data_IF_472671822260
#
_entry.id   IF_472671822260
#
_cell.length_a   1.000
_cell.length_b   1.000
_cell.length_c   1.000
_cell.angle_alpha   90.00
_cell.angle_beta   90.00
_cell.angle_gamma   90.00
#
_symmetry.space_group_name_H-M   'P 1'
#
loop_
_entity.id
_entity.type
_entity.pdbx_description
1 polymer ?
#
# COMPACT_ATOMS: atom_id res chain seq x y z
N UNK A 1 11.06 -21.58 -2.40
CA UNK A 1 10.86 -20.14 -3.88
C UNK A 1 10.83 -20.49 -5.49
N UNK A 2 11.43 -22.09 -5.38
CA UNK A 2 11.82 -21.99 -7.16
C UNK A 2 10.82 -22.38 -7.84
N UNK A 3 8.94 -21.99 -7.70
CA UNK A 3 8.67 -22.44 -8.56
C UNK A 3 7.44 -21.09 -8.17
N UNK A 4 7.97 -19.95 -8.17
CA UNK A 4 6.38 -18.90 -8.21
C UNK A 4 5.84 -18.63 -9.68
N UNK A 5 7.09 -18.89 -10.87
CA UNK A 5 6.55 -17.84 -12.17
C UNK A 5 6.65 -18.75 -13.14
N UNK A 6 7.14 -20.09 -13.02
CA UNK A 6 7.34 -21.59 -14.06
C UNK A 6 6.02 -21.51 -14.83
N UNK A 7 5.35 -20.92 -15.70
CA UNK A 7 3.99 -21.44 -16.93
C UNK A 7 2.66 -21.87 -16.71
N UNK A 8 2.40 -21.13 -17.74
CA UNK A 8 0.67 -21.20 -17.69
C UNK A 8 0.11 -20.77 -15.89
N UNK A 9 0.39 -19.68 -15.42
CA UNK A 9 -0.78 -19.50 -14.28
C UNK A 9 0.64 -19.13 -13.38
N UNK A 10 0.79 -17.67 -12.65
CA UNK A 10 1.57 -17.44 -11.60
C UNK A 10 0.56 -17.77 -10.66
N UNK A 11 1.04 -18.71 -9.48
CA UNK A 11 0.33 -18.96 -8.38
C UNK A 11 -0.14 -18.30 -7.31
N UNK A 12 -0.95 -17.42 -7.53
CA UNK A 12 -1.76 -16.34 -6.62
C UNK A 12 -1.93 -16.26 -5.02
N UNK A 13 -2.15 -18.16 -5.19
CA UNK A 13 -2.59 -18.67 -3.75
C UNK A 13 -0.91 -18.08 -3.18
N UNK A 14 0.15 -18.90 -3.93
CA UNK A 14 1.54 -18.82 -2.85
C UNK A 14 2.04 -17.77 -2.67
N UNK A 15 1.83 -16.70 -3.82
CA UNK A 15 2.08 -15.06 -3.49
C UNK A 15 1.57 -15.10 -2.19
N UNK A 16 0.14 -15.04 -2.03
CA UNK A 16 -0.70 -14.66 -0.64
C UNK A 16 0.08 -15.47 0.05
N UNK A 17 -0.07 -16.53 0.42
CA UNK A 17 0.84 -17.04 1.49
C UNK A 17 2.66 -17.19 1.87
N UNK A 18 2.80 -16.81 0.91
CA UNK A 18 4.56 -15.99 0.88
C UNK A 18 4.29 -15.03 1.34
N UNK A 19 4.08 -13.38 0.97
CA UNK A 19 4.08 -11.90 0.58
C UNK A 19 3.24 -11.18 2.05
N UNK A 20 1.63 -11.79 2.13
CA UNK A 20 1.05 -11.82 3.06
C UNK A 20 1.44 -11.57 4.50
N UNK A 21 2.41 -12.92 4.50
CA UNK A 21 2.53 -13.15 6.03
C UNK A 21 4.08 -12.93 6.35
N UNK A 22 4.26 -12.08 5.60
CA UNK A 22 6.08 -11.59 6.15
C UNK A 22 5.89 -9.99 6.18
N UNK A 23 6.82 -9.63 7.11
CA UNK A 23 6.74 -8.11 8.04
C UNK A 23 8.10 -7.69 6.49
N UNK A 24 8.02 -5.94 6.19
CA UNK A 24 8.95 -5.49 5.20
C UNK A 24 10.41 -5.92 5.70
N UNK A 25 10.73 -6.68 6.14
CA UNK A 25 12.58 -6.61 6.47
C UNK A 25 12.51 -8.48 6.02
N UNK A 26 11.48 -9.07 6.27
CA UNK A 26 11.77 -10.31 5.57
C UNK A 26 11.25 -10.43 3.85
N UNK A 27 9.84 -9.32 3.43
CA UNK A 27 9.99 -8.81 1.92
C UNK A 27 11.21 -8.36 1.36
N UNK A 28 12.22 -7.72 2.11
CA UNK A 28 13.27 -7.13 1.56
C UNK A 28 13.89 -8.70 1.62
N UNK A 29 14.56 -9.38 2.39
CA UNK A 29 15.40 -10.42 2.36
C UNK A 29 14.78 -11.55 1.31
N UNK A 30 13.56 -11.34 1.25
CA UNK A 30 12.61 -12.01 0.36
C UNK A 30 13.40 -11.63 -1.44
N UNK A 31 13.46 -10.09 -1.51
CA UNK A 31 13.36 -9.33 -2.88
C UNK A 31 15.35 -9.78 -2.91
N UNK A 32 15.99 -9.69 -2.01
CA UNK A 32 17.37 -10.23 -2.11
C UNK A 32 18.05 -11.07 -2.62
N UNK A 33 17.19 -11.79 -2.08
CA UNK A 33 17.56 -13.61 -2.04
C UNK A 33 16.82 -13.90 -3.66
N UNK A 34 15.81 -13.28 -3.99
CA UNK A 34 15.55 -13.73 -5.50
C UNK A 34 16.34 -13.22 -6.54
N UNK A 35 16.72 -12.14 -6.17
CA UNK A 35 17.71 -11.77 -7.09
C UNK A 35 18.97 -12.23 -7.30
N UNK A 36 19.52 -12.34 -5.92
CA UNK A 36 20.64 -13.73 -5.88
C UNK A 36 20.80 -14.89 -6.23
N UNK A 37 19.04 -15.45 -6.77
CA UNK A 37 19.26 -16.89 -7.30
C UNK A 37 18.83 -17.00 -8.76
N UNK A 38 17.96 -15.48 -9.17
CA UNK A 38 17.47 -15.57 -10.25
C UNK A 38 18.14 -14.79 -11.05
N UNK A 39 18.70 -13.62 -10.86
CA UNK A 39 19.28 -12.77 -11.37
C UNK A 39 18.10 -11.40 -12.05
N UNK A 40 17.19 -12.19 -11.42
CA UNK A 40 15.84 -11.04 -11.84
C UNK A 40 15.40 -10.25 -10.76
N UNK A 41 14.45 -8.93 -11.38
CA UNK A 41 14.18 -8.41 -10.11
C UNK A 41 12.27 -8.98 -9.62
N UNK A 42 12.32 -9.46 -8.75
CA UNK A 42 11.06 -9.63 -8.27
C UNK A 42 9.88 -8.86 -8.18
N UNK A 43 9.66 -7.86 -8.36
CA UNK A 43 9.09 -6.61 -8.76
C UNK A 43 8.51 -6.62 -10.09
N UNK A 44 9.82 -6.42 -10.72
CA UNK A 44 9.46 -6.44 -12.22
C UNK A 44 9.05 -7.88 -12.59
N UNK A 45 9.26 -8.92 -12.14
CA UNK A 45 8.47 -10.28 -12.63
C UNK A 45 6.78 -10.44 -11.60
N UNK A 46 6.63 -9.77 -10.32
CA UNK A 46 5.33 -9.51 -10.48
C UNK A 46 4.46 -8.62 -10.98
N UNK A 47 5.00 -7.58 -11.68
CA UNK A 47 4.79 -6.51 -12.65
C UNK A 47 4.26 -7.56 -13.81
N UNK A 48 4.72 -8.06 -14.44
CA UNK A 48 4.66 -8.69 -15.87
C UNK A 48 3.77 -9.42 -15.78
N UNK A 49 3.58 -10.68 -14.35
CA UNK A 49 2.56 -11.74 -14.13
C UNK A 49 1.55 -11.18 -13.64
N UNK A 50 1.29 -10.27 -13.31
CA UNK A 50 0.06 -10.16 -12.66
C UNK A 50 -0.84 -9.06 -13.32
N UNK A 51 -2.31 -9.12 -12.93
CA UNK A 51 -2.65 -7.82 -13.65
C UNK A 51 -3.83 -7.67 -12.55
N UNK A 52 -4.38 -6.03 -12.86
CA UNK A 52 -5.59 -5.10 -11.82
C UNK A 52 -5.03 -4.84 -10.83
N UNK A 53 -5.99 -4.85 -10.02
CA UNK A 53 -5.65 -4.54 -8.24
C UNK A 53 -4.87 -5.71 -7.67
N UNK A 54 -5.47 -6.45 -7.85
CA UNK A 54 -4.27 -7.50 -7.00
C UNK A 54 -2.76 -7.16 -7.55
N UNK A 55 -2.50 -7.18 -8.98
CA UNK A 55 -1.03 -6.72 -9.28
C UNK A 55 -0.68 -5.34 -8.04
N UNK A 56 -1.72 -4.35 -7.70
CA UNK A 56 -1.54 -3.31 -7.47
C UNK A 56 -1.41 -3.62 -5.70
N UNK A 57 -2.07 -4.21 -5.03
CA UNK A 57 -1.92 -5.12 -3.90
C UNK A 57 -0.45 -5.31 -3.34
N UNK A 58 -0.30 -6.38 -4.40
CA UNK A 58 1.22 -7.28 -4.45
C UNK A 58 2.56 -6.50 -4.16
N UNK A 59 2.19 -5.38 -5.41
CA UNK A 59 3.49 -4.92 -6.04
C UNK A 59 3.52 -3.59 -4.16
N UNK A 60 2.63 -3.22 -3.99
CA UNK A 60 2.63 -1.97 -3.01
C UNK A 60 3.32 -2.82 -1.96
N UNK A 61 2.56 -3.86 -1.35
CA UNK A 61 2.97 -4.52 -0.14
C UNK A 61 4.32 -4.87 -0.31
N UNK A 62 5.19 -5.25 -1.27
CA UNK A 62 6.45 -5.81 -1.43
C UNK A 62 7.38 -4.50 -1.65
N UNK A 63 6.78 -3.39 -1.85
CA UNK A 63 8.10 -2.42 -2.03
C UNK A 63 8.52 -1.73 -0.21
N UNK A 64 9.77 -2.09 -0.24
CA UNK A 64 9.81 -1.27 1.45
C UNK A 64 9.00 -0.32 1.52
N UNK A 65 8.85 0.11 3.14
CA UNK A 65 7.96 1.40 3.31
C UNK A 65 8.60 2.77 2.82
N UNK A 66 9.67 2.88 2.14
CA UNK A 66 10.25 3.64 1.47
C UNK A 66 10.19 4.00 0.15
N UNK A 67 10.35 2.90 -0.44
CA UNK A 67 9.93 2.79 -1.77
C UNK A 67 8.25 3.11 -2.13
N UNK A 68 7.57 2.31 -1.03
CA UNK A 68 5.83 2.40 -1.36
C UNK A 68 5.65 4.03 -1.27
N UNK A 69 6.25 4.90 0.13
CA UNK A 69 5.90 5.95 -0.06
C UNK A 69 6.25 6.68 -1.29
N UNK A 70 7.48 6.56 -1.77
CA UNK A 70 7.93 7.29 -3.29
C UNK A 70 6.99 7.44 -4.43
N UNK A 71 6.71 5.87 -3.99
CA UNK A 71 5.61 5.41 -5.56
C UNK A 71 4.20 6.05 -5.43
N UNK A 72 3.92 6.12 -3.95
CA UNK A 72 2.53 7.10 -3.49
C UNK A 72 2.38 8.38 -4.56
N UNK A 73 3.98 9.08 -3.25
CA UNK A 73 4.04 10.25 -3.73
C UNK A 73 3.88 11.18 -5.26
N UNK A 74 4.74 9.84 -5.98
CA UNK A 74 4.84 9.84 -7.67
C UNK A 74 3.29 9.96 -8.11
N UNK A 75 2.90 8.86 -7.43
CA UNK A 75 1.91 8.89 -8.33
C UNK A 75 0.30 10.13 -7.79
N UNK A 76 0.43 10.51 -6.37
CA UNK A 76 0.01 11.84 -5.94
C UNK A 76 0.25 13.25 -6.49
N UNK A 77 1.50 13.11 -7.50
CA UNK A 77 2.07 14.36 -7.99
C UNK A 77 1.81 14.19 -9.29
N UNK A 78 1.54 13.23 -9.81
CA UNK A 78 0.58 13.16 -11.35
C UNK A 78 -0.47 14.21 -12.25
N UNK A 79 -0.34 15.02 -12.76
CA UNK A 79 -1.23 15.95 -13.15
C UNK A 79 -2.48 15.24 -13.55
N UNK A 80 -2.92 14.05 -13.78
CA UNK A 80 -4.33 13.56 -14.16
C UNK A 80 -4.72 12.99 -12.28
N UNK A 81 -3.40 12.67 -11.23
CA UNK A 81 -4.31 12.29 -10.60
C UNK A 81 -3.30 12.80 -8.74
N UNK A 82 -3.65 14.21 -9.49
CA UNK A 82 -3.00 15.16 -8.07
C UNK A 82 -3.71 15.38 -6.56
N UNK A 83 -3.37 14.13 -6.09
CA UNK A 83 -4.31 14.09 -4.86
C UNK A 83 -3.26 14.55 -3.21
N UNK A 84 -3.49 15.73 -3.05
CA UNK A 84 -2.68 16.80 -2.07
C UNK A 84 -3.02 15.47 -0.48
N UNK A 85 -4.13 14.87 -0.54
CA UNK A 85 -4.43 14.20 0.48
C UNK A 85 -3.12 12.97 0.97
N UNK A 86 -2.71 12.07 -0.64
CA UNK A 86 -1.94 11.49 0.14
C UNK A 86 -0.71 11.93 0.50
N UNK A 87 -0.37 12.88 -0.36
CA UNK A 87 1.07 14.03 -0.16
C UNK A 87 1.03 14.16 1.75
N UNK A 88 -0.19 14.61 2.07
CA UNK A 88 -0.34 15.41 3.59
C UNK A 88 -0.12 14.11 3.91
N UNK A 89 -1.37 12.69 4.08
CA UNK A 89 -1.04 11.51 4.59
C UNK A 89 0.60 11.09 5.12
N UNK A 90 1.22 11.14 4.27
CA UNK A 90 3.00 10.62 3.94
C UNK A 90 3.68 11.76 4.85
N UNK A 91 3.04 13.44 4.99
CA UNK A 91 4.05 14.15 5.45
C UNK A 91 3.59 14.26 6.79
N UNK A 92 2.23 13.47 7.52
CA UNK A 92 1.81 13.72 8.74
C UNK A 92 1.98 12.53 9.62
N UNK A 93 2.07 11.49 9.06
CA UNK A 93 1.91 10.20 9.71
C UNK A 93 3.14 9.38 9.62
N UNK A 94 4.24 9.99 8.71
CA UNK A 94 5.91 9.29 8.72
C UNK A 94 6.57 10.13 9.93
N UNK A 95 7.39 9.48 10.53
CA UNK A 95 8.99 10.16 10.98
C UNK A 95 9.59 11.26 10.37
N UNK A 96 10.09 11.52 10.85
CA UNK A 96 11.64 11.97 10.14
C UNK A 96 12.64 11.72 9.18
N UNK A 97 13.10 10.78 9.67
CA UNK A 97 13.58 9.47 9.76
C UNK A 97 12.74 8.81 8.18
N UNK A 98 11.42 8.36 8.02
CA UNK A 98 11.07 7.46 6.95
C UNK A 98 10.69 8.63 5.84
N UNK A 99 10.49 10.02 5.81
CA UNK A 99 10.85 10.72 5.35
C UNK A 99 11.94 10.98 4.76
N UNK A 100 12.95 11.30 4.97
CA UNK A 100 14.50 11.07 4.97
C UNK A 100 14.72 10.02 3.94
N UNK A 101 14.37 8.56 4.33
CA UNK A 101 14.05 7.65 3.35
C UNK A 101 13.51 7.60 2.03
N UNK A 102 11.96 8.07 2.58
CA UNK A 102 11.04 8.45 1.28
C UNK A 102 12.35 8.84 -0.13
N UNK A 103 12.64 10.28 0.16
CA UNK A 103 13.14 11.45 -0.29
C UNK A 103 14.37 10.84 -1.01
N UNK A 104 15.21 10.14 -0.47
CA UNK A 104 16.08 9.00 -1.06
C UNK A 104 15.76 7.95 -1.95
N UNK A 105 14.46 6.85 -1.72
CA UNK A 105 14.17 5.85 -2.46
C UNK A 105 13.34 6.75 -4.06
N UNK A 106 12.84 8.28 -3.43
CA UNK A 106 12.16 8.56 -4.65
C UNK A 106 13.47 9.61 -6.09
N UNK A 107 14.56 9.93 -4.90
CA UNK A 107 15.26 10.52 -6.13
C UNK A 107 16.47 9.26 -6.76
N UNK A 108 16.56 8.03 -5.97
CA UNK A 108 16.92 7.04 -7.00
C UNK A 108 16.34 6.42 -7.83
N UNK A 109 14.50 6.61 -7.88
CA UNK A 109 13.95 5.96 -8.59
C UNK A 109 13.75 6.43 -9.85
N UNK A 110 13.04 7.99 -9.25
CA UNK A 110 12.57 9.02 -10.78
C UNK A 110 13.87 9.65 -10.97
N UNK A 111 14.66 10.04 -10.51
CA UNK A 111 15.62 10.94 -10.27
C UNK A 111 15.45 12.31 -10.50
N UNK A 112 14.61 12.74 -9.66
CA UNK A 112 14.17 14.24 -9.14
C UNK A 112 13.83 14.33 -7.75
N UNK A 113 13.77 15.46 -7.28
CA UNK A 113 13.21 15.89 -5.89
C UNK A 113 11.96 15.76 -5.41
N UNK A 114 11.55 14.71 -4.52
CA UNK A 114 9.95 14.66 -4.18
C UNK A 114 9.68 16.24 -3.91
N UNK A 115 10.42 16.95 -3.07
CA UNK A 115 10.32 18.51 -2.92
C UNK A 115 9.88 19.77 -4.03
N UNK A 116 10.39 18.85 -5.25
CA UNK A 116 10.30 20.18 -6.38
C UNK A 116 9.10 19.81 -6.86
N UNK A 117 8.64 18.14 -6.79
CA UNK A 117 7.79 17.56 -7.72
C UNK A 117 6.44 17.92 -7.05
N UNK A 118 6.49 17.99 -5.39
CA UNK A 118 5.32 18.47 -4.81
C UNK A 118 5.01 19.96 -4.59
N UNK A 119 6.02 20.95 -4.68
CA UNK A 119 5.55 22.70 -5.03
C UNK A 119 5.24 22.75 -6.23
N UNK A 120 5.58 22.03 -7.06
CA UNK A 120 4.78 22.19 -8.55
C UNK A 120 3.93 22.26 -9.25
N UNK A 121 3.08 20.48 -7.95
CA UNK A 121 1.66 20.11 -8.90
C UNK A 121 0.77 20.09 -7.33
N UNK A 122 1.06 20.48 -6.70
CA UNK A 122 0.31 20.86 -5.23
C UNK A 122 -0.15 22.13 -4.71
N UNK A 123 -1.00 22.62 -4.82
CA UNK A 123 -1.54 24.10 -4.25
C UNK A 123 -2.80 24.06 -2.88
N UNK A 124 -2.91 25.12 -2.55
CA UNK A 124 -3.69 25.17 -2.04
C UNK A 124 -3.41 25.09 0.30
N UNK A 125 -4.41 25.57 0.66
CA UNK A 125 -3.86 25.12 2.22
C UNK A 125 -4.24 23.73 2.70
N UNK A 126 -3.64 23.04 3.59
CA UNK A 126 -3.17 21.52 4.08
C UNK A 126 -4.09 21.52 5.43
N UNK A 127 -5.30 21.04 5.18
CA UNK A 127 -5.59 21.40 7.31
C UNK A 127 -5.24 20.26 8.24
N UNK A 128 -4.34 20.56 8.72
CA UNK A 128 -3.57 20.35 9.41
C UNK A 128 -4.15 19.39 10.40
N UNK A 129 -5.35 19.80 10.96
CA UNK A 129 -6.39 19.33 12.13
C UNK A 129 -6.84 17.83 11.35
N UNK A 130 -6.55 17.57 10.25
CA UNK A 130 -7.00 16.37 9.90
C UNK A 130 -6.49 14.85 10.26
N UNK A 131 -5.34 15.11 11.13
CA UNK A 131 -4.10 14.31 11.27
C UNK A 131 -4.22 14.16 12.80
N UNK A 132 -4.78 15.06 13.75
CA UNK A 132 -4.74 15.04 15.23
C UNK A 132 -5.68 13.60 15.51
N UNK A 133 -5.97 12.75 14.83
CA UNK A 133 -6.76 11.45 15.08
C UNK A 133 -6.48 10.12 13.34
N UNK A 134 -5.28 10.09 13.49
CA UNK A 134 -4.65 9.17 12.32
C UNK A 134 -6.11 8.36 11.88
N UNK A 135 -6.01 7.31 12.92
CA UNK A 135 -7.30 5.89 12.60
C UNK A 135 -8.84 6.64 12.66
N UNK A 136 -9.07 8.16 12.76
CA UNK A 136 -10.30 8.62 12.05
C UNK A 136 -10.67 8.83 10.10
N UNK A 137 -9.07 9.85 10.40
CA UNK A 137 -8.58 9.79 8.68
C UNK A 137 -9.28 8.86 8.03
N UNK A 138 -7.88 7.35 8.88
CA UNK A 138 -7.86 5.77 7.75
C UNK A 138 -9.00 5.66 7.98
N UNK A 139 -10.01 5.56 8.63
CA UNK A 139 -11.56 4.71 8.74
C UNK A 139 -12.38 5.44 7.57
N UNK A 140 -12.44 7.20 7.61
CA UNK A 140 -12.84 7.65 6.85
C UNK A 140 -12.76 7.28 5.22
N UNK A 141 -11.06 7.22 5.09
CA UNK A 141 -10.41 7.07 3.47
C UNK A 141 -11.22 5.28 3.61
N UNK A 142 -11.11 4.65 4.21
CA UNK A 142 -11.70 3.02 3.86
C UNK A 142 -12.91 2.93 3.35
N UNK A 143 -13.80 3.65 4.50
CA UNK A 143 -15.63 4.05 4.44
C UNK A 143 -15.54 4.08 3.01
N UNK A 144 -14.98 5.82 2.65
CA UNK A 144 -15.16 5.90 1.22
C UNK A 144 -14.87 5.29 0.18
N UNK A 145 -13.82 4.49 0.15
CA UNK A 145 -13.50 3.26 -0.60
C UNK A 145 -14.05 2.13 -0.55
N UNK A 146 -14.64 1.75 0.35
CA UNK A 146 -15.79 0.42 0.15
C UNK A 146 -17.48 1.28 0.38
N UNK A 147 -17.54 1.44 -1.13
CA UNK A 147 -18.75 2.04 -0.98
C UNK A 147 -19.74 0.50 -1.92
N UNK A 148 -20.99 0.62 -1.95
CA UNK A 148 -21.88 -0.04 -2.42
C UNK A 148 -22.05 0.01 -3.85
N UNK A 149 -21.69 0.83 -4.67
CA UNK A 149 -22.02 1.42 -6.11
C UNK A 149 -20.47 1.13 -6.43
N UNK A 150 -19.57 0.85 -6.20
CA UNK A 150 -18.17 0.84 -6.65
C UNK A 150 -17.24 1.40 -5.62
N UNK A 151 -16.00 0.06 -6.09
CA UNK A 151 -14.82 0.78 -5.19
C UNK A 151 -13.83 1.48 -5.09
N UNK A 152 -13.07 1.78 -4.33
CA UNK A 152 -12.06 3.14 -5.10
C UNK A 152 -10.60 1.74 -4.49
N UNK A 153 -10.55 1.08 -5.13
CA UNK A 153 -9.22 0.25 -5.66
C UNK A 153 -7.74 0.93 -4.50
N UNK A 154 -7.78 2.13 -5.36
CA UNK A 154 -6.48 2.70 -4.81
C UNK A 154 -6.51 2.70 -3.56
N UNK A 155 -8.18 4.12 -2.94
CA UNK A 155 -7.73 4.16 -1.21
C UNK A 155 -7.67 2.88 -0.52
N UNK A 156 -8.55 2.13 -0.98
CA UNK A 156 -8.71 0.94 -0.44
C UNK A 156 -7.11 0.16 -0.14
N UNK A 157 -6.20 -0.42 -1.40
CA UNK A 157 -4.95 -0.69 -1.30
C UNK A 157 -4.07 0.58 -0.78
N UNK A 158 -4.44 1.40 -0.99
CA UNK A 158 -2.88 2.48 0.09
C UNK A 158 -3.13 2.42 1.61
N UNK A 159 -4.38 2.36 1.93
CA UNK A 159 -4.34 2.28 3.49
C UNK A 159 -4.00 0.99 3.75
N UNK A 160 -4.34 -0.11 3.24
CA UNK A 160 -4.30 -1.40 3.71
C UNK A 160 -2.86 -1.76 3.63
N UNK A 161 -2.01 -1.82 2.76
CA UNK A 161 -0.63 -1.51 2.58
C UNK A 161 0.10 -0.75 3.02
N UNK A 162 -0.33 0.08 3.56
CA UNK A 162 0.84 1.48 4.34
C UNK A 162 0.60 1.24 5.95
N UNK A 163 -0.65 0.52 6.00
CA UNK A 163 -1.66 0.79 7.64
C UNK A 163 -1.35 -0.55 7.93
N UNK A 164 -1.14 -1.82 7.47
CA UNK A 164 -0.87 -3.34 8.25
C UNK A 164 0.11 -3.32 9.35
N UNK A 165 0.91 -2.94 9.20
CA UNK A 165 2.26 -2.97 9.94
C UNK A 165 2.79 -2.10 11.25
N UNK A 166 1.47 -1.29 10.79
CA UNK A 166 1.20 0.25 11.76
C UNK A 166 0.62 0.09 12.64
N UNK A 167 -0.73 0.47 12.29
CA UNK A 167 -1.75 0.68 13.36
C UNK A 167 -3.05 0.32 12.68
N UNK A 168 -3.47 -0.65 12.19
CA UNK A 168 -4.28 -1.98 11.50
C UNK A 168 -5.34 -2.24 12.57
N UNK A 169 -5.02 -2.38 13.78
CA UNK A 169 -5.88 -2.59 14.99
C UNK A 169 -6.88 -1.39 15.12
N UNK A 170 -5.72 -0.41 15.69
CA UNK A 170 -6.73 0.44 16.24
C UNK A 170 -7.83 1.11 14.73
N UNK A 171 -7.54 1.42 13.99
CA UNK A 171 -8.40 1.38 12.56
C UNK A 171 -9.60 0.41 12.16
N UNK A 172 -9.28 -0.35 12.60
CA UNK A 172 -10.33 -1.94 12.55
C UNK A 172 -11.66 -1.53 13.58
N UNK A 173 -10.90 -1.10 14.74
CA UNK A 173 -11.56 -0.47 16.22
C UNK A 173 -12.51 0.64 15.81
N UNK A 174 -11.92 1.46 15.16
CA UNK A 174 -12.22 2.82 15.33
C UNK A 174 -13.47 2.85 13.61
N UNK A 175 -13.08 2.03 12.72
CA UNK A 175 -14.22 1.51 11.26
C UNK A 175 -15.23 0.39 12.25
N UNK A 176 -15.20 -0.67 12.85
CA UNK A 176 -16.13 -1.15 13.84
C UNK A 176 -17.25 0.01 14.62
N UNK A 177 -16.69 0.94 15.04
CA UNK A 177 -17.08 2.27 15.76
C UNK A 177 -18.21 2.61 15.25
N UNK A 178 -17.71 2.90 14.23
CA UNK A 178 -18.54 4.25 13.12
C UNK A 178 -19.34 3.47 12.42
N UNK A 179 -19.18 2.30 11.52
CA UNK A 179 -20.21 1.40 10.72
C UNK A 179 -20.72 0.35 11.21
N UNK A 180 -20.86 0.21 12.00
CA UNK A 180 -21.63 -1.04 12.62
C UNK A 180 -21.22 -2.83 12.05
N UNK A 181 -20.31 -2.53 10.99
CA UNK A 181 -19.35 -3.92 10.93
C UNK A 181 -18.44 -3.83 10.97
N UNK A 182 -17.43 -4.99 10.57
CA UNK A 182 -15.95 -5.13 11.05
C UNK A 182 -15.50 -4.54 9.43
N UNK A 183 -14.46 -4.56 9.42
CA UNK A 183 -13.44 -4.04 8.18
C UNK A 183 -13.59 -5.24 7.23
N UNK A 184 -12.92 -6.21 7.96
CA UNK A 184 -12.70 -7.38 7.35
C UNK A 184 -14.23 -8.29 6.30
N UNK A 185 -15.26 -8.02 7.46
CA UNK A 185 -16.59 -8.13 6.57
C UNK A 185 -16.93 -7.22 5.64
N UNK A 186 -16.47 -5.71 5.64
CA UNK A 186 -16.65 -4.51 4.86
C UNK A 186 -15.81 -5.36 3.30
N UNK A 187 -14.55 -5.63 3.11
CA UNK A 187 -13.84 -5.66 2.16
C UNK A 187 -14.49 -7.38 1.66
N UNK A 188 -14.97 -7.91 2.62
CA UNK A 188 -15.43 -9.41 1.85
C UNK A 188 -16.61 -9.48 1.17
N UNK A 189 -17.62 -8.12 1.57
CA UNK A 189 -18.93 -7.45 1.03
C UNK A 189 -18.46 -7.21 -0.10
N UNK A 190 -17.55 -6.35 -0.59
CA UNK A 190 -17.31 -5.39 -1.50
C UNK A 190 -16.15 -5.45 -2.89
N UNK A 191 -15.17 -6.42 -2.09
CA UNK A 191 -13.93 -6.86 -3.28
C UNK A 191 -14.57 -8.42 -3.55
N UNK A 192 -13.26 -9.08 -4.82
CA UNK A 192 -13.83 -10.73 -4.78
C UNK A 192 -12.12 -10.99 -5.02
N UNK A 193 -12.09 -12.22 -5.23
CA UNK A 193 -10.93 -13.01 -6.29
C UNK A 193 -9.80 -12.84 -5.37
N UNK A 194 -8.74 -12.61 -5.79
CA UNK A 194 -7.39 -12.80 -5.35
C UNK A 194 -7.01 -11.61 -4.56
N UNK A 195 -7.25 -10.47 -4.84
CA UNK A 195 -7.51 -9.31 -4.08
C UNK A 195 -7.69 -8.94 -2.91
N UNK A 196 -9.23 -9.91 -2.98
CA UNK A 196 -9.75 -9.76 -1.40
C UNK A 196 -9.13 -10.78 -0.68
N UNK A 197 -8.50 -11.75 -1.15
CA UNK A 197 -7.76 -12.88 -0.21
C UNK A 197 -6.60 -12.15 0.16
N UNK A 198 -5.87 -10.76 -0.48
CA UNK A 198 -4.75 -10.54 -0.03
C UNK A 198 -4.88 -9.03 0.62
N UNK A 199 -6.06 -8.83 0.59
CA UNK A 199 -6.63 -7.60 1.63
C UNK A 199 -6.94 -8.53 2.82
N UNK A 200 -7.51 -9.50 2.71
CA UNK A 200 -8.14 -10.03 3.74
C UNK A 200 -6.83 -10.35 4.91
N UNK A 201 -5.98 -11.20 4.40
CA UNK A 201 -4.70 -11.57 5.05
C UNK A 201 -3.69 -10.41 5.35
N UNK A 202 -3.45 -9.28 4.69
CA UNK A 202 -2.90 -8.49 5.46
C UNK A 202 -4.22 -7.81 6.60
N UNK A 203 -4.82 -7.38 7.01
CA UNK A 203 -5.55 -6.84 7.91
C UNK A 203 -5.89 -7.64 9.24
N UNK A 204 -5.58 -9.28 8.85
CA UNK A 204 -5.43 -10.37 9.91
C UNK A 204 -4.22 -10.60 10.39
N UNK A 205 -2.97 -10.02 9.59
CA UNK A 205 -2.13 -10.38 10.30
C UNK A 205 -2.16 -9.93 11.41
N UNK A 206 -2.41 -10.09 12.81
CA UNK A 206 -1.34 -9.57 14.04
C UNK A 206 -0.05 -10.61 14.80
N UNK A 207 1.49 -10.16 14.87
CA UNK A 207 2.11 -10.48 15.05
C UNK A 207 2.64 -11.69 15.28
N UNK A 208 3.58 -12.56 15.27
CA UNK A 208 4.42 -13.29 15.52
C UNK A 208 5.43 -12.52 16.52
#
# INVERSE_FOLDING_TARGET
>A
MVKMFAGWGTNEELIIQILAHRNAAQRKLIRESYATAYSEDLLKDLDAELTSDFQRVVLLWTLSPAERDAYLANEATKRLTASNWVIMEIACTRSSDELFKARQAYHAKYKRLLEEDVAYHTTGDFPIECLKTPERYFEKVLRLGIKKLGTDEWDLTRVVTTRAEVDMERIKEEYHKRNGVTLDRAIAGDTSGDYERMLLALIRHVDA
#
